data_IF_092882680928
#
_entry.id   IF_092882680928
#
_cell.length_a   1.000
_cell.length_b   1.000
_cell.length_c   1.000
_cell.angle_alpha   90.00
_cell.angle_beta   90.00
_cell.angle_gamma   90.00
#
_symmetry.space_group_name_H-M   'P 1'
#
loop_
_entity.id
_entity.type
_entity.pdbx_description
1 polymer ?
#
# COMPACT_ATOMS: atom_id res chain seq x y z
N UNK A 1 43.42 6.79 -16.20
CA UNK A 1 42.96 7.62 -14.97
C UNK A 1 43.85 8.24 -14.32
N UNK A 2 43.05 9.68 -14.60
CA UNK A 2 43.33 10.97 -13.98
C UNK A 2 42.69 11.16 -12.18
N UNK A 3 43.79 11.56 -11.64
CA UNK A 3 43.23 11.60 -10.53
C UNK A 3 43.13 13.25 -10.38
N UNK A 4 42.18 13.78 -10.08
CA UNK A 4 42.01 15.09 -9.61
C UNK A 4 42.15 15.60 -8.53
N UNK A 5 43.08 16.18 -8.29
CA UNK A 5 43.52 16.57 -7.13
C UNK A 5 42.79 17.21 -6.56
N UNK A 6 42.91 17.79 -5.36
CA UNK A 6 40.95 18.88 -4.87
C UNK A 6 41.89 19.97 -4.05
N UNK A 7 41.32 21.54 -4.84
CA UNK A 7 42.23 22.49 -4.86
C UNK A 7 42.02 22.32 -2.92
N UNK A 8 43.35 23.01 -2.55
CA UNK A 8 43.76 23.55 -1.17
C UNK A 8 42.58 24.57 -0.57
N UNK A 9 41.62 24.73 0.69
CA UNK A 9 40.64 25.71 0.72
C UNK A 9 40.99 26.97 0.83
N UNK A 10 41.77 27.17 1.37
CA UNK A 10 42.25 28.90 1.02
C UNK A 10 42.32 29.28 -0.39
N UNK A 11 42.26 29.10 -1.61
CA UNK A 11 42.21 29.10 -2.83
C UNK A 11 41.17 28.86 -3.74
N UNK A 12 39.71 28.53 -2.55
CA UNK A 12 38.51 28.41 -3.00
C UNK A 12 38.08 30.05 -2.99
N UNK A 13 36.58 30.12 -3.73
CA UNK A 13 36.08 31.49 -3.61
C UNK A 13 35.34 31.51 -2.78
N UNK A 14 34.52 32.54 -2.06
CA UNK A 14 33.65 32.56 -1.12
C UNK A 14 32.35 31.96 -1.58
N UNK A 15 31.95 31.90 -2.92
CA UNK A 15 30.54 30.93 -3.41
C UNK A 15 31.18 28.95 -3.15
N UNK A 16 32.36 28.78 -3.32
CA UNK A 16 32.32 27.58 -3.57
C UNK A 16 32.89 26.64 -2.02
N UNK A 17 33.87 28.17 -1.02
CA UNK A 17 32.91 27.40 0.33
C UNK A 17 31.59 27.15 0.99
N UNK A 18 30.53 28.18 0.86
CA UNK A 18 29.66 28.31 0.86
C UNK A 18 29.10 26.89 0.33
N UNK A 19 29.24 26.42 -0.68
CA UNK A 19 28.30 24.94 -1.37
C UNK A 19 29.58 23.84 -0.37
N UNK A 20 30.70 23.82 -0.17
CA UNK A 20 31.11 22.85 0.87
C UNK A 20 31.01 23.03 1.87
N UNK A 21 30.52 23.92 2.45
CA UNK A 21 29.86 23.76 3.85
C UNK A 21 28.34 23.55 4.08
N UNK A 22 27.50 23.86 3.27
CA UNK A 22 26.20 23.07 2.86
C UNK A 22 25.50 21.67 3.07
N UNK A 23 26.97 20.92 1.49
CA UNK A 23 27.46 19.80 1.69
C UNK A 23 27.17 18.72 2.76
N UNK A 24 28.46 19.67 3.37
CA UNK A 24 28.56 19.03 5.22
C UNK A 24 27.61 19.20 5.86
N UNK A 25 26.57 20.14 6.15
CA UNK A 25 25.83 20.03 6.91
C UNK A 25 24.35 19.21 6.58
N UNK A 26 24.26 18.80 5.12
CA UNK A 26 23.28 18.05 4.82
C UNK A 26 23.93 16.21 4.93
N UNK A 27 25.11 16.18 4.59
CA UNK A 27 25.90 15.15 5.70
C UNK A 27 25.42 14.44 6.77
N UNK A 28 25.94 15.75 8.04
CA UNK A 28 25.66 15.73 9.11
C UNK A 28 24.58 15.11 10.09
N UNK A 29 23.22 15.87 9.11
CA UNK A 29 22.03 16.11 9.29
C UNK A 29 21.93 14.46 9.06
N UNK A 30 21.89 13.74 7.72
CA UNK A 30 21.70 12.61 7.43
C UNK A 30 22.63 11.88 8.74
N UNK A 31 23.53 11.79 9.18
CA UNK A 31 24.52 10.96 9.94
C UNK A 31 23.68 10.86 11.45
N UNK A 32 23.41 11.80 11.65
CA UNK A 32 22.69 12.43 13.00
C UNK A 32 21.47 12.10 13.23
N UNK A 33 20.95 11.74 11.72
CA UNK A 33 19.41 10.88 11.66
C UNK A 33 19.86 9.82 12.05
N UNK A 34 20.48 9.02 11.36
CA UNK A 34 20.88 7.36 11.40
C UNK A 34 21.31 6.92 12.57
N UNK A 35 22.34 7.73 13.34
CA UNK A 35 23.13 7.50 14.34
C UNK A 35 22.71 8.08 15.52
N UNK A 36 21.77 9.06 15.96
CA UNK A 36 20.57 9.32 16.75
C UNK A 36 20.34 8.10 17.46
N UNK A 37 20.92 7.61 18.98
CA UNK A 37 20.67 6.82 19.70
C UNK A 37 19.07 7.68 20.76
N UNK A 38 18.03 7.40 20.64
CA UNK A 38 17.12 7.56 21.29
C UNK A 38 17.63 7.32 22.87
N UNK A 39 17.92 7.91 23.78
CA UNK A 39 17.86 7.81 25.45
C UNK A 39 16.70 8.66 25.67
N UNK A 40 15.97 8.10 25.65
CA UNK A 40 14.93 8.31 26.96
C UNK A 40 15.33 7.83 27.98
N UNK A 41 15.93 8.19 28.99
CA UNK A 41 16.62 7.52 30.08
C UNK A 41 15.09 7.66 31.07
N UNK A 42 14.91 6.33 31.59
CA UNK A 42 14.20 6.98 32.92
C UNK A 42 14.89 5.40 33.49
N UNK A 43 15.41 5.39 35.01
CA UNK A 43 16.50 4.59 35.38
C UNK A 43 15.38 3.58 36.30
N UNK A 44 15.55 2.27 36.05
CA UNK A 44 15.89 1.40 37.10
C UNK A 44 15.05 0.62 37.76
N UNK A 45 14.05 -0.89 37.76
CA UNK A 45 14.23 -1.79 38.40
C UNK A 45 12.59 -1.63 39.04
N UNK A 46 11.54 -1.77 39.05
CA UNK A 46 11.10 -2.91 40.18
C UNK A 46 10.01 -3.69 39.02
N UNK A 47 10.03 -4.81 39.66
CA UNK A 47 9.29 -5.96 39.41
C UNK A 47 7.69 -6.03 39.37
N UNK A 48 6.18 -5.60 38.42
CA UNK A 48 4.79 -5.43 38.48
C UNK A 48 4.90 -5.54 36.73
N UNK A 49 3.97 -6.73 36.50
CA UNK A 49 3.28 -6.14 35.06
C UNK A 49 2.64 -5.88 34.81
N UNK A 50 2.07 -4.46 34.22
CA UNK A 50 1.10 -3.93 33.95
C UNK A 50 1.88 -2.38 32.97
N UNK A 51 0.93 -2.89 31.53
CA UNK A 51 -0.20 -2.90 30.91
C UNK A 51 0.25 -1.81 29.90
N UNK A 52 -1.12 -2.50 28.36
CA UNK A 52 -0.09 -2.13 26.91
C UNK A 52 -0.19 -0.32 26.94
N UNK A 53 0.30 0.33 25.87
CA UNK A 53 0.08 1.78 24.91
C UNK A 53 1.25 1.92 24.82
N UNK A 54 0.96 2.71 22.88
CA UNK A 54 0.20 2.46 22.59
C UNK A 54 0.73 1.77 20.99
N UNK A 55 -0.33 0.78 20.51
CA UNK A 55 0.01 0.86 19.41
C UNK A 55 -1.32 1.51 18.39
N UNK A 56 -1.01 2.00 17.46
CA UNK A 56 -1.87 2.77 16.70
C UNK A 56 -2.84 1.54 16.03
N UNK A 57 -3.95 1.79 17.13
CA UNK A 57 -4.73 1.02 16.40
C UNK A 57 -5.65 1.09 15.44
N UNK A 58 -4.94 0.01 14.24
CA UNK A 58 -5.48 0.30 12.69
C UNK A 58 -7.52 0.11 13.44
N UNK A 59 -8.01 1.30 12.53
CA UNK A 59 -9.09 0.92 12.88
C UNK A 59 -9.93 -0.60 12.65
N UNK A 60 -10.87 -1.35 13.53
CA UNK A 60 -10.96 -3.01 13.58
C UNK A 60 -12.22 -2.79 12.06
N UNK A 61 -12.02 -3.68 11.57
CA UNK A 61 -12.51 -4.05 10.59
C UNK A 61 -14.20 -4.42 11.14
N UNK A 62 -15.07 -4.15 10.58
CA UNK A 62 -16.48 -4.45 10.49
C UNK A 62 -16.84 -5.81 11.26
N UNK A 63 -16.16 -6.58 10.12
CA UNK A 63 -16.31 -7.97 10.11
C UNK A 63 -15.02 -8.57 10.28
N UNK A 64 -15.28 -9.61 11.87
CA UNK A 64 -14.13 -10.21 12.22
C UNK A 64 -14.29 -12.05 12.03
N UNK A 65 -15.97 -12.25 11.58
CA UNK A 65 -16.03 -13.48 11.50
C UNK A 65 -16.50 -14.08 10.46
N UNK A 66 -16.60 -15.16 9.79
CA UNK A 66 -16.97 -15.83 8.60
C UNK A 66 -18.98 -15.69 9.19
N UNK A 67 -19.49 -15.16 8.75
CA UNK A 67 -21.00 -15.38 8.79
C UNK A 67 -22.56 -15.32 8.07
N UNK A 68 -23.55 -15.54 7.65
CA UNK A 68 -23.95 -14.97 6.92
C UNK A 68 -24.11 -13.85 6.44
N UNK A 69 -24.29 -12.56 7.24
CA UNK A 69 -24.05 -11.35 7.25
C UNK A 69 -22.70 -10.69 6.22
N UNK A 70 -21.49 -11.29 7.08
CA UNK A 70 -20.15 -11.00 6.53
C UNK A 70 -20.21 -11.57 4.93
N UNK A 71 -20.63 -12.87 4.94
CA UNK A 71 -20.68 -13.07 3.55
C UNK A 71 -21.31 -12.37 2.41
N UNK A 72 -22.67 -11.47 2.93
CA UNK A 72 -23.65 -10.79 2.26
C UNK A 72 -22.47 -9.56 1.69
N UNK A 73 -21.96 -9.40 2.83
CA UNK A 73 -21.35 -7.74 2.50
C UNK A 73 -20.05 -7.90 1.94
N UNK A 74 -19.22 -9.40 1.56
CA UNK A 74 -18.16 -9.97 1.03
C UNK A 74 -19.35 -9.54 -0.72
N UNK A 75 -20.06 -10.44 -0.93
CA UNK A 75 -20.58 -10.53 -2.18
C UNK A 75 -20.85 -9.41 -2.39
N UNK A 76 -21.56 -8.44 -2.02
CA UNK A 76 -22.03 -7.43 -2.81
C UNK A 76 -20.57 -6.18 -3.07
N UNK A 77 -19.68 -5.85 -1.98
CA UNK A 77 -18.22 -5.69 -2.00
C UNK A 77 -17.84 -5.94 -3.51
N UNK A 78 -17.19 -7.20 -3.61
CA UNK A 78 -16.43 -8.05 -4.54
C UNK A 78 -17.71 -7.47 -6.08
N UNK A 79 -19.02 -7.67 -5.96
CA UNK A 79 -19.33 -7.02 -7.48
C UNK A 79 -19.44 -5.78 -7.49
N UNK A 80 -19.27 -4.77 -6.54
CA UNK A 80 -19.00 -3.65 -6.44
C UNK A 80 -17.45 -2.91 -7.56
N UNK A 81 -16.73 -4.26 -6.69
CA UNK A 81 -15.71 -3.91 -7.57
C UNK A 81 -14.89 -4.68 -9.02
N UNK A 82 -15.89 -5.86 -9.26
CA UNK A 82 -15.90 -6.40 -10.81
C UNK A 82 -16.73 -5.19 -11.44
N UNK A 83 -17.74 -4.58 -10.90
CA UNK A 83 -18.29 -3.90 -11.43
C UNK A 83 -17.57 -2.72 -11.92
N UNK A 84 -16.75 -1.86 -10.98
CA UNK A 84 -16.03 -0.84 -11.21
C UNK A 84 -15.25 -0.74 -12.16
N UNK A 85 -14.02 -2.07 -12.31
CA UNK A 85 -12.75 -2.81 -13.32
C UNK A 85 -13.71 -3.13 -15.04
N UNK A 86 -15.02 -3.23 -14.92
CA UNK A 86 -15.76 -3.42 -16.14
C UNK A 86 -16.29 -2.15 -16.72
N UNK A 87 -16.68 -1.35 -15.89
CA UNK A 87 -17.09 0.15 -16.17
C UNK A 87 -15.50 0.67 -16.70
N UNK A 88 -14.60 0.69 -16.10
CA UNK A 88 -13.45 0.76 -16.20
C UNK A 88 -13.17 0.69 -17.96
N UNK A 89 -12.69 -0.10 -18.49
CA UNK A 89 -12.66 -0.88 -19.18
C UNK A 89 -12.81 0.12 -20.86
N UNK A 90 -14.03 0.37 -20.93
CA UNK A 90 -14.33 1.37 -22.32
C UNK A 90 -13.52 2.49 -21.62
N UNK A 91 -13.44 3.11 -20.28
CA UNK A 91 -12.60 4.26 -20.42
C UNK A 91 -11.55 4.59 -20.64
N UNK A 92 -10.77 3.36 -20.93
CA UNK A 92 -9.21 3.11 -21.28
C UNK A 92 -8.99 3.84 -22.99
N UNK A 93 -10.25 3.83 -23.54
CA UNK A 93 -10.29 4.16 -25.01
C UNK A 93 -10.10 5.47 -25.14
N UNK A 94 -10.47 6.52 -23.93
CA UNK A 94 -10.52 7.57 -23.94
C UNK A 94 -8.96 8.23 -24.01
N UNK A 95 -8.59 7.66 -23.35
CA UNK A 95 -6.70 8.25 -22.81
C UNK A 95 -6.81 9.41 -22.58
N UNK A 96 -7.97 10.13 -21.89
CA UNK A 96 -8.22 11.35 -21.12
C UNK A 96 -7.44 11.12 -19.42
N UNK A 97 -6.56 11.56 -18.96
CA UNK A 97 -5.80 11.10 -17.57
C UNK A 97 -6.40 11.75 -16.61
N UNK A 98 -7.76 12.58 -16.97
CA UNK A 98 -8.79 13.50 -15.79
C UNK A 98 -10.20 12.47 -15.85
N UNK A 99 -10.47 11.47 -16.51
CA UNK A 99 -11.19 10.62 -16.86
C UNK A 99 -10.59 9.71 -15.87
N UNK A 100 -9.41 8.93 -16.45
CA UNK A 100 -8.83 7.69 -15.69
C UNK A 100 -8.25 7.80 -14.28
N UNK A 101 -8.12 9.16 -13.88
CA UNK A 101 -7.78 9.48 -12.81
C UNK A 101 -8.92 9.91 -11.72
N UNK A 102 -10.16 10.51 -12.47
CA UNK A 102 -11.49 9.66 -11.22
C UNK A 102 -11.67 8.84 -11.44
N UNK A 103 -11.77 7.28 -12.29
CA UNK A 103 -11.91 6.30 -12.08
C UNK A 103 -11.15 5.12 -11.09
N UNK A 104 -9.87 6.07 -11.11
CA UNK A 104 -8.65 5.21 -10.20
C UNK A 104 -9.06 5.82 -8.78
N UNK A 105 -9.75 6.68 -8.56
CA UNK A 105 -10.50 7.22 -7.15
C UNK A 105 -11.15 6.38 -6.97
N UNK A 106 -12.60 6.19 -8.10
CA UNK A 106 -13.55 4.97 -7.41
C UNK A 106 -13.09 4.13 -6.66
N UNK A 107 -11.95 3.17 -7.82
CA UNK A 107 -11.46 1.74 -7.04
C UNK A 107 -10.59 2.40 -6.13
N UNK A 108 -10.08 3.00 -5.42
CA UNK A 108 -9.02 3.42 -4.59
C UNK A 108 -10.08 3.66 -2.84
N UNK A 109 -11.45 4.52 -3.03
CA UNK A 109 -12.29 4.17 -2.70
C UNK A 109 -13.04 2.60 -1.95
N UNK A 110 -13.34 1.82 -3.04
CA UNK A 110 -13.74 0.99 -2.82
C UNK A 110 -12.44 0.16 -2.55
N UNK A 111 -11.74 0.37 -2.41
CA UNK A 111 -10.37 -0.37 -1.57
C UNK A 111 -10.06 -0.11 -0.15
N UNK A 112 -10.41 1.21 0.60
CA UNK A 112 -10.51 1.63 1.41
C UNK A 112 -11.65 1.17 2.43
N UNK A 113 -13.08 0.77 1.36
CA UNK A 113 -14.18 0.24 1.89
C UNK A 113 -13.73 -0.91 2.34
N UNK A 114 -13.38 -2.02 1.48
CA UNK A 114 -12.81 -3.43 1.75
C UNK A 114 -12.39 -3.28 2.80
N UNK A 115 -10.99 -2.98 2.93
CA UNK A 115 -10.54 -2.96 4.54
C UNK A 115 -10.96 -2.26 5.30
N UNK A 116 -12.25 -1.39 5.85
CA UNK A 116 -13.01 -1.03 6.81
C UNK A 116 -13.71 -1.93 6.78
N UNK A 117 -13.90 -2.73 5.70
CA UNK A 117 -15.30 -3.97 5.99
C UNK A 117 -14.47 -4.98 6.83
N UNK A 118 -13.31 -5.71 6.04
CA UNK A 118 -12.70 -6.81 6.54
C UNK A 118 -11.37 -6.96 6.80
N UNK A 119 -10.67 -5.58 6.66
CA UNK A 119 -9.22 -5.65 7.53
C UNK A 119 -8.30 -5.21 6.33
N UNK A 120 -6.95 -4.48 6.98
CA UNK A 120 -6.40 -4.45 5.97
C UNK A 120 -5.41 -4.98 5.29
N UNK A 121 -5.27 -6.46 6.15
CA UNK A 121 -4.24 -7.04 5.85
C UNK A 121 -4.68 -8.22 5.77
N UNK A 122 -3.73 -9.59 5.00
CA UNK A 122 -4.08 -10.66 4.97
C UNK A 122 -4.26 -11.51 6.08
N UNK A 123 -3.54 -11.08 7.38
CA UNK A 123 -3.20 -11.62 8.44
C UNK A 123 -4.81 -11.45 9.72
N UNK A 124 -5.81 -10.37 9.32
CA UNK A 124 -7.18 -10.21 9.72
C UNK A 124 -7.85 -11.18 9.45
N UNK A 125 -8.69 -11.74 10.27
CA UNK A 125 -9.85 -12.56 10.05
C UNK A 125 -10.45 -13.02 8.96
N UNK A 126 -10.67 -11.71 8.16
CA UNK A 126 -11.39 -11.70 6.85
C UNK A 126 -10.49 -10.91 5.79
N UNK A 127 -9.29 -10.54 6.37
CA UNK A 127 -8.24 -9.86 6.15
C UNK A 127 -8.46 -9.84 4.04
N UNK A 128 -8.23 -11.00 3.73
CA UNK A 128 -8.54 -11.38 1.89
C UNK A 128 -9.42 -10.95 1.08
N UNK A 129 -10.88 -10.70 1.82
CA UNK A 129 -11.57 -9.83 1.38
C UNK A 129 -11.12 -8.12 1.29
N UNK A 130 -10.63 -7.78 2.28
CA UNK A 130 -10.13 -6.48 2.47
C UNK A 130 -8.92 -6.00 1.77
N UNK A 131 -7.66 -6.75 1.32
CA UNK A 131 -6.93 -7.24 0.16
C UNK A 131 -7.51 -6.56 -1.41
N UNK A 132 -8.65 -7.93 -1.71
CA UNK A 132 -9.04 -7.85 -2.68
C UNK A 132 -8.95 -6.33 -3.78
N UNK A 133 -9.29 -5.68 -3.10
CA UNK A 133 -9.44 -4.20 -3.86
C UNK A 133 -8.18 -3.56 -4.17
N UNK A 134 -7.40 -3.78 -2.91
CA UNK A 134 -6.01 -3.54 -3.26
C UNK A 134 -5.08 -4.23 -4.95
N UNK A 135 -5.82 -5.11 -5.15
CA UNK A 135 -5.32 -6.18 -6.61
C UNK A 135 -5.85 -5.64 -7.60
N UNK A 136 -7.38 -5.21 -7.44
CA UNK A 136 -8.24 -4.90 -8.54
C UNK A 136 -7.97 -3.74 -8.86
N UNK A 137 -7.12 -2.61 -7.80
CA UNK A 137 -6.64 -1.35 -8.26
C UNK A 137 -5.23 -1.55 -9.13
N UNK A 138 -4.09 -2.66 -8.63
CA UNK A 138 -3.27 -3.04 -9.74
C UNK A 138 -3.36 -3.42 -10.71
N UNK A 139 -4.79 -4.13 -10.91
CA UNK A 139 -4.79 -4.67 -12.35
C UNK A 139 -5.53 -3.42 -13.00
N UNK A 140 -6.35 -2.35 -12.44
CA UNK A 140 -6.56 -0.93 -12.87
C UNK A 140 -5.33 -0.40 -13.13
N UNK A 141 -4.24 0.06 -12.68
CA UNK A 141 -3.11 0.60 -13.22
C UNK A 141 -2.93 -0.30 -14.43
N UNK A 142 -2.08 -1.30 -14.08
CA UNK A 142 -1.59 -2.26 -15.27
C UNK A 142 -2.42 -1.87 -16.28
N UNK A 143 -3.54 -1.53 -16.46
CA UNK A 143 -4.66 -1.68 -17.97
C UNK A 143 -3.99 0.08 -18.26
N UNK A 144 -4.13 0.69 -17.41
CA UNK A 144 -4.26 2.02 -17.54
C UNK A 144 -2.75 2.49 -18.00
N UNK A 145 -1.77 2.31 -17.75
CA UNK A 145 -0.31 2.30 -17.68
C UNK A 145 0.45 1.87 -19.35
N UNK A 146 -0.21 0.58 -19.40
CA UNK A 146 -0.72 -0.11 -20.78
C UNK A 146 -1.02 0.70 -22.21
N UNK A 147 -2.18 1.52 -21.37
CA UNK A 147 -3.15 1.72 -22.72
C UNK A 147 -2.03 3.58 -22.93
N UNK A 148 -1.90 4.14 -21.62
CA UNK A 148 -1.31 5.31 -21.81
C UNK A 148 0.54 5.13 -22.87
N UNK A 149 1.01 3.95 -22.31
CA UNK A 149 2.31 3.61 -23.33
C UNK A 149 2.13 3.07 -24.52
N UNK A 150 1.03 2.79 -24.81
CA UNK A 150 0.87 2.02 -26.04
C UNK A 150 1.08 -0.23 -26.13
N UNK A 151 1.89 -0.34 -25.01
CA UNK A 151 2.03 -1.41 -24.72
C UNK A 151 2.00 -1.60 -23.01
N UNK A 152 2.50 -3.16 -22.88
CA UNK A 152 3.02 -3.74 -21.26
C UNK A 152 4.14 -2.75 -20.86
N UNK A 153 4.12 -2.42 -19.43
CA UNK A 153 5.91 -1.91 -19.17
C UNK A 153 6.55 -3.34 -19.27
N UNK A 154 6.01 -4.76 -18.92
CA UNK A 154 6.65 -5.89 -18.59
C UNK A 154 5.46 -7.02 -19.11
N UNK A 155 5.56 -7.81 -20.15
CA UNK A 155 4.96 -8.42 -20.84
C UNK A 155 4.00 -9.68 -19.87
N UNK A 156 2.62 -9.35 -20.02
CA UNK A 156 1.65 -10.57 -19.28
C UNK A 156 2.14 -9.28 -17.56
N UNK A 157 2.15 -8.37 -17.55
CA UNK A 157 1.60 -7.61 -16.60
C UNK A 157 0.07 -7.71 -15.99
N UNK A 158 -0.64 -7.45 -17.18
CA UNK A 158 -2.07 -7.48 -16.65
C UNK A 158 -2.44 -8.54 -16.24
N UNK A 159 -2.39 -9.45 -17.52
CA UNK A 159 -2.88 -10.81 -16.90
C UNK A 159 -2.48 -11.32 -15.38
N UNK A 160 -1.24 -10.84 -15.29
CA UNK A 160 -0.47 -11.09 -13.81
C UNK A 160 -1.28 -10.50 -12.78
N UNK A 161 -1.48 -9.09 -12.90
CA UNK A 161 -2.59 -8.59 -12.11
C UNK A 161 -3.82 -9.24 -11.85
N UNK A 162 -4.61 -9.80 -12.95
CA UNK A 162 -5.93 -10.37 -13.33
C UNK A 162 -5.80 -11.42 -12.25
N UNK A 163 -4.99 -12.47 -12.32
CA UNK A 163 -4.76 -13.93 -11.67
C UNK A 163 -4.76 -13.40 -10.55
N UNK A 164 -3.97 -12.61 -9.51
CA UNK A 164 -4.01 -12.24 -8.33
C UNK A 164 -4.64 -11.66 -8.03
N UNK A 165 -5.87 -10.63 -8.58
CA UNK A 165 -7.22 -10.22 -8.23
C UNK A 165 -8.14 -11.49 -8.01
N UNK A 166 -7.77 -12.91 -9.24
CA UNK A 166 -8.86 -13.68 -9.35
C UNK A 166 -8.99 -14.47 -8.28
N UNK A 167 -7.67 -14.82 -7.73
CA UNK A 167 -7.17 -15.49 -7.00
C UNK A 167 -7.59 -14.56 -5.22
N UNK A 168 -7.26 -13.77 -4.92
CA UNK A 168 -7.70 -13.08 -3.83
C UNK A 168 -9.23 -12.61 -3.59
N UNK A 169 -10.21 -12.83 -4.89
CA UNK A 169 -11.51 -12.90 -4.50
C UNK A 169 -11.87 -14.53 -4.47
N UNK A 170 -11.44 -15.21 -4.71
CA UNK A 170 -11.43 -16.77 -4.86
C UNK A 170 -11.10 -17.09 -3.19
N UNK A 171 -10.17 -16.75 -2.95
CA UNK A 171 -9.89 -17.05 -0.62
C UNK A 171 -10.82 -16.21 -0.58
N UNK A 172 -10.97 -15.17 -0.88
CA UNK A 172 -11.99 -14.59 0.18
C UNK A 172 -13.51 -15.34 0.55
N UNK A 173 -14.19 -15.45 -0.60
CA UNK A 173 -15.34 -16.17 -0.67
C UNK A 173 -14.99 -17.61 -0.13
N UNK A 174 -14.18 -18.10 -0.55
CA UNK A 174 -13.18 -19.78 -0.08
C UNK A 174 -13.26 -19.66 1.66
N UNK A 175 -13.49 -18.30 2.04
CA UNK A 175 -13.17 -18.56 3.54
C UNK A 175 -14.98 -18.69 4.47
N UNK A 176 -15.49 -18.44 3.82
CA UNK A 176 -17.13 -18.17 4.20
C UNK A 176 -17.77 -19.87 3.97
N UNK A 177 -17.31 -20.57 3.37
CA UNK A 177 -17.72 -22.03 2.99
C UNK A 177 -16.87 -23.06 4.09
N UNK A 178 -15.86 -22.79 4.75
CA UNK A 178 -15.35 -23.30 5.65
C UNK A 178 -15.95 -23.06 7.49
N UNK A 179 -16.45 -21.95 7.34
CA UNK A 179 -17.26 -21.43 8.61
C UNK A 179 -18.74 -22.60 9.18
N UNK A 180 -19.14 -22.86 7.82
CA UNK A 180 -20.07 -23.81 8.22
C UNK A 180 -20.08 -24.80 8.29
N UNK A 181 -18.97 -26.14 8.36
CA UNK A 181 -18.90 -27.28 8.86
C UNK A 181 -18.63 -27.33 10.25
N UNK A 182 -18.35 -26.15 10.62
CA UNK A 182 -17.97 -26.12 12.18
C UNK A 182 -18.96 -26.11 13.29
N UNK A 183 -20.31 -26.08 12.67
CA UNK A 183 -21.18 -26.02 13.47
C UNK A 183 -22.52 -26.82 13.62
N UNK A 184 -21.92 -28.06 12.59
CA UNK A 184 -22.69 -29.87 12.54
C UNK A 184 -22.54 -29.89 13.36
#
# INVERSE_FOLDING_TARGET
MTKKQAKPWKDMTSGERKAVLVGWVAIVAVVAYVFWPSKHDAPTTSIEPAEASSAVTAPAATYTQPNSQSLASAQQYLSEVDQALADGEPLLATTDPTVLGQHSRRLSELTEQGKALFGETVFAPLGRCGVTGTFARTLWQAKVSATLRGSEATPGQIQSAEDQYLSQKRECLGMFSQGTETNG
#
